data_IF_045807805130
#
_entry.id   IF_045807805130
#
_cell.length_a   1.000
_cell.length_b   1.000
_cell.length_c   1.000
_cell.angle_alpha   90.00
_cell.angle_beta   90.00
_cell.angle_gamma   90.00
#
_symmetry.space_group_name_H-M   'P 1'
#
loop_
_entity.id
_entity.type
_entity.pdbx_description
1 polymer ?
#
# COMPACT_ATOMS: atom_id res chain seq x y z
N UNK A 1 -6.79 17.33 -27.67
CA UNK A 1 -7.19 16.43 -26.95
C UNK A 1 -8.07 15.09 -27.48
N UNK A 2 -7.01 14.58 -27.69
CA UNK A 2 -7.67 13.23 -28.43
C UNK A 2 -8.26 12.04 -28.30
N UNK A 3 -9.23 11.64 -27.97
CA UNK A 3 -9.36 10.05 -27.28
C UNK A 3 -8.90 9.11 -27.59
N UNK A 4 -7.51 8.58 -27.81
CA UNK A 4 -6.96 7.48 -27.63
C UNK A 4 -6.90 6.40 -25.94
N UNK A 5 -8.35 5.63 -26.11
CA UNK A 5 -7.96 4.38 -25.72
C UNK A 5 -9.73 4.13 -24.93
N UNK A 6 -10.23 3.27 -25.87
CA UNK A 6 -11.53 2.48 -25.13
C UNK A 6 -10.89 1.80 -23.91
N UNK A 7 -9.45 0.68 -24.08
CA UNK A 7 -9.11 0.25 -23.22
C UNK A 7 -8.88 0.49 -21.73
N UNK A 8 -8.44 1.76 -21.80
CA UNK A 8 -8.73 2.53 -20.37
C UNK A 8 -9.54 2.66 -19.90
N UNK A 9 -10.63 3.09 -20.38
CA UNK A 9 -12.24 3.32 -20.08
C UNK A 9 -12.64 1.89 -19.77
N UNK A 10 -11.98 0.98 -20.47
CA UNK A 10 -12.70 -0.68 -19.77
C UNK A 10 -11.73 -1.18 -18.58
N UNK A 11 -10.60 -0.22 -18.13
CA UNK A 11 -9.84 -0.38 -17.25
C UNK A 11 -10.40 0.15 -16.13
N UNK A 12 -10.83 1.18 -16.23
CA UNK A 12 -11.18 1.87 -14.83
C UNK A 12 -13.00 1.62 -14.92
N UNK A 13 -14.31 1.01 -15.80
CA UNK A 13 -15.49 0.70 -15.72
C UNK A 13 -14.52 -0.45 -14.98
N UNK A 14 -14.05 -1.62 -15.26
CA UNK A 14 -14.11 -2.90 -14.54
C UNK A 14 -13.72 -2.86 -12.92
N UNK A 15 -12.63 -1.83 -12.75
CA UNK A 15 -12.24 -1.64 -11.53
C UNK A 15 -13.19 -1.12 -10.24
N UNK A 16 -14.11 0.19 -11.28
CA UNK A 16 -15.10 1.09 -10.57
C UNK A 16 -16.15 -0.12 -10.16
N UNK A 17 -16.79 -1.20 -11.11
CA UNK A 17 -17.63 -2.04 -10.77
C UNK A 17 -17.21 -3.06 -9.82
N UNK A 18 -16.07 -3.73 -9.64
CA UNK A 18 -15.30 -4.52 -8.68
C UNK A 18 -15.62 -4.01 -7.39
N UNK A 19 -14.87 -2.50 -7.75
CA UNK A 19 -14.95 -1.89 -6.03
C UNK A 19 -16.44 -1.61 -5.92
N UNK A 20 -17.40 -1.18 -6.88
CA UNK A 20 -19.04 -1.79 -6.34
C UNK A 20 -19.68 -2.92 -5.95
N UNK A 21 -19.25 -3.95 -6.24
CA UNK A 21 -19.63 -5.17 -6.17
C UNK A 21 -18.90 -5.28 -4.95
N UNK A 22 -17.70 -5.13 -4.34
CA UNK A 22 -17.13 -5.28 -2.92
C UNK A 22 -18.00 -4.19 -2.03
N UNK A 23 -18.62 -3.63 -2.36
CA UNK A 23 -18.86 -2.27 -1.40
C UNK A 23 -20.31 -2.84 -0.81
N UNK A 24 -20.87 -3.32 -2.06
CA UNK A 24 -22.97 -3.74 -1.80
C UNK A 24 -22.69 -5.21 -0.95
N UNK A 25 -21.35 -5.99 -1.27
CA UNK A 25 -21.27 -7.14 -0.58
C UNK A 25 -20.67 -7.47 1.14
N UNK A 26 -20.17 -5.67 1.01
CA UNK A 26 -19.76 -5.49 2.63
C UNK A 26 -21.01 -4.91 3.34
N UNK A 27 -22.28 -4.32 2.57
CA UNK A 27 -23.50 -3.96 3.17
C UNK A 27 -24.20 -4.73 3.41
N UNK A 28 -24.31 -5.84 2.66
CA UNK A 28 -25.12 -7.15 2.46
C UNK A 28 -24.63 -8.45 2.25
N UNK A 29 -24.42 -9.28 3.01
CA UNK A 29 -23.82 -10.85 2.74
C UNK A 29 -24.36 -11.36 1.52
N UNK A 30 -24.14 -11.17 0.20
CA UNK A 30 -24.28 -12.10 -0.93
C UNK A 30 -23.06 -13.44 -1.20
N UNK A 31 -23.60 -14.20 -1.15
CA UNK A 31 -22.88 -15.37 -1.57
C UNK A 31 -22.09 -15.81 -3.06
N UNK A 32 -22.50 -14.56 -3.87
CA UNK A 32 -21.51 -14.26 -4.72
C UNK A 32 -20.40 -13.43 -4.68
N UNK A 33 -20.62 -12.37 -4.03
CA UNK A 33 -19.36 -11.56 -3.65
C UNK A 33 -18.60 -13.16 -2.79
N UNK A 34 -18.57 -13.40 -1.65
CA UNK A 34 -18.12 -14.05 -1.29
C UNK A 34 -17.20 -15.10 -1.98
N UNK A 35 -17.87 -16.03 -3.21
CA UNK A 35 -16.81 -16.46 -3.91
C UNK A 35 -16.04 -15.87 -4.83
N UNK A 36 -16.48 -14.49 -5.10
CA UNK A 36 -15.16 -13.58 -6.17
C UNK A 36 -14.28 -13.44 -5.05
N UNK A 37 -14.63 -13.28 -3.87
CA UNK A 37 -13.02 -12.79 -2.85
C UNK A 37 -12.67 -13.77 -2.79
N UNK A 38 -12.89 -15.13 -2.65
CA UNK A 38 -12.59 -16.68 -2.55
C UNK A 38 -11.44 -16.77 -3.68
N UNK A 39 -11.96 -16.64 -4.69
CA UNK A 39 -11.36 -16.29 -6.12
C UNK A 39 -10.07 -15.48 -6.60
N UNK A 40 -10.17 -14.04 -5.85
CA UNK A 40 -9.27 -12.98 -5.75
C UNK A 40 -7.87 -13.15 -4.86
N UNK A 41 -8.70 -14.25 -3.77
CA UNK A 41 -7.63 -14.89 -2.83
C UNK A 41 -6.69 -15.31 -3.38
N UNK A 42 -7.16 -16.54 -3.96
CA UNK A 42 -5.94 -17.80 -4.76
C UNK A 42 -5.35 -17.05 -5.78
N UNK A 43 -6.17 -16.39 -6.87
CA UNK A 43 -5.30 -15.48 -7.35
C UNK A 43 -4.10 -14.44 -7.07
N UNK A 44 -4.52 -13.47 -5.46
CA UNK A 44 -3.34 -13.44 -4.79
C UNK A 44 -2.17 -14.17 -4.10
N UNK A 45 -3.06 -15.41 -3.55
CA UNK A 45 -1.65 -16.36 -3.19
C UNK A 45 -0.70 -17.12 -4.11
N UNK A 46 -1.35 -17.03 -5.41
CA UNK A 46 -0.28 -17.34 -6.58
C UNK A 46 0.17 -16.50 -7.06
N UNK A 47 -0.33 -15.06 -7.06
CA UNK A 47 0.93 -13.56 -7.40
C UNK A 47 1.58 -13.52 -6.41
N UNK A 48 1.80 -13.52 -4.83
CA UNK A 48 2.15 -13.24 -4.66
C UNK A 48 3.55 -14.37 -4.48
N UNK A 49 3.66 -15.99 -4.28
CA UNK A 49 4.16 -16.75 -5.08
C UNK A 49 5.38 -16.59 -6.35
N UNK A 50 4.24 -16.09 -7.53
CA UNK A 50 5.51 -16.04 -8.84
C UNK A 50 5.83 -14.68 -8.08
N UNK A 51 5.83 -14.10 -7.70
CA UNK A 51 5.90 -12.58 -7.39
C UNK A 51 7.45 -12.82 -6.48
N UNK A 52 7.59 -13.34 -5.40
CA UNK A 52 8.72 -13.90 -4.95
C UNK A 52 9.45 -14.95 -5.63
N UNK A 53 9.13 -15.39 -6.54
CA UNK A 53 10.16 -16.32 -7.26
C UNK A 53 11.07 -15.41 -8.22
N UNK A 54 9.93 -14.27 -9.04
CA UNK A 54 10.49 -13.47 -9.73
C UNK A 54 11.88 -12.33 -9.29
N UNK A 55 11.14 -12.42 -7.76
CA UNK A 55 12.57 -11.32 -7.23
C UNK A 55 13.78 -12.40 -6.93
N UNK A 56 13.87 -13.43 -7.00
CA UNK A 56 14.79 -14.53 -6.74
C UNK A 56 15.43 -14.60 -7.84
N UNK A 57 14.66 -14.91 -8.95
CA UNK A 57 15.15 -15.68 -10.04
C UNK A 57 15.93 -14.18 -10.61
N UNK A 58 15.68 -12.69 -10.81
CA UNK A 58 15.60 -12.10 -11.42
C UNK A 58 17.41 -11.60 -10.71
N UNK A 59 17.66 -11.07 -8.97
CA UNK A 59 18.66 -10.78 -8.91
C UNK A 59 19.71 -12.31 -8.76
N UNK A 60 19.16 -13.66 -8.49
CA UNK A 60 20.22 -14.44 -8.83
C UNK A 60 20.76 -14.55 -10.39
N UNK A 61 20.38 -14.20 -11.10
CA UNK A 61 20.92 -14.30 -12.72
C UNK A 61 21.86 -12.84 -12.60
N UNK A 62 21.63 -11.32 -12.09
CA UNK A 62 22.26 -10.77 -12.06
C UNK A 62 23.65 -10.74 -10.89
N UNK A 63 23.57 -11.61 -9.58
CA UNK A 63 24.21 -12.30 -8.82
C UNK A 63 25.35 -13.14 -10.17
N UNK A 64 25.13 -13.99 -10.95
CA UNK A 64 25.53 -15.01 -11.75
C UNK A 64 26.34 -14.43 -12.68
N UNK A 65 26.24 -13.05 -13.20
CA UNK A 65 26.23 -12.16 -14.08
C UNK A 65 27.30 -10.82 -13.81
N UNK A 66 27.34 -11.15 -12.38
CA UNK A 66 28.80 -10.59 -11.58
C UNK A 66 28.35 -8.93 -11.97
N UNK A 67 27.22 -8.35 -11.78
CA UNK A 67 26.40 -6.97 -12.31
C UNK A 67 26.99 -6.03 -10.65
N UNK A 68 27.50 -4.69 -11.17
CA UNK A 68 27.50 -3.95 -9.63
C UNK A 68 26.47 -4.54 -8.45
N UNK A 69 27.40 -4.18 -7.61
CA UNK A 69 26.19 -4.33 -6.20
C UNK A 69 25.76 -5.33 -5.57
N UNK A 70 26.75 -6.89 -5.87
CA UNK A 70 26.63 -8.03 -5.49
C UNK A 70 26.22 -8.25 -4.09
N UNK A 71 26.78 -7.35 -2.82
CA UNK A 71 26.61 -7.90 -2.11
C UNK A 71 24.99 -7.46 -1.38
N UNK A 72 24.08 -5.92 -2.05
CA UNK A 72 23.22 -5.51 -1.60
C UNK A 72 22.08 -7.11 -2.25
N UNK A 73 22.72 -7.49 -3.53
CA UNK A 73 21.46 -8.38 -3.96
C UNK A 73 21.90 -9.85 -3.56
N UNK A 74 23.07 -10.45 -2.63
CA UNK A 74 22.94 -11.47 -1.94
C UNK A 74 22.58 -11.27 -0.56
N UNK A 75 22.44 -10.12 0.34
CA UNK A 75 21.57 -9.83 1.05
C UNK A 75 20.28 -10.03 0.81
N UNK A 76 19.32 -9.68 -0.27
CA UNK A 76 18.47 -9.70 -0.69
C UNK A 76 17.96 -11.03 -1.15
N UNK A 77 18.55 -11.77 -1.84
CA UNK A 77 17.96 -13.28 -1.82
C UNK A 77 18.04 -13.72 -0.94
N UNK A 78 19.06 -13.54 -0.15
CA UNK A 78 19.29 -14.68 1.36
C UNK A 78 18.01 -13.74 2.20
N UNK A 79 17.67 -12.62 2.38
CA UNK A 79 16.73 -12.47 3.26
C UNK A 79 15.48 -12.75 2.75
N UNK A 80 14.96 -12.80 1.27
CA UNK A 80 13.62 -12.98 0.85
C UNK A 80 13.59 -14.69 1.15
N UNK A 81 14.83 -15.91 0.84
CA UNK A 81 14.83 -17.30 0.69
C UNK A 81 14.64 -17.65 2.69
N UNK A 82 15.03 -16.78 3.53
CA UNK A 82 14.70 -16.76 4.74
C UNK A 82 13.52 -16.48 5.26
N UNK A 83 12.66 -15.52 4.66
CA UNK A 83 11.29 -15.04 5.19
C UNK A 83 10.82 -16.55 4.76
N UNK A 84 10.28 -16.71 3.50
CA UNK A 84 9.44 -17.76 3.00
C UNK A 84 9.95 -19.19 3.23
N UNK A 85 11.28 -19.64 3.79
CA UNK A 85 11.90 -20.86 4.55
C UNK A 85 10.84 -20.60 6.13
N UNK A 86 11.00 -19.45 6.71
CA UNK A 86 10.68 -19.24 8.25
C UNK A 86 9.17 -19.65 8.43
N UNK A 87 8.29 -18.87 7.29
CA UNK A 87 7.17 -19.13 7.01
C UNK A 87 6.37 -20.61 6.77
N UNK A 88 7.17 -21.59 5.81
CA UNK A 88 7.23 -22.58 5.23
C UNK A 88 7.45 -23.54 6.73
N UNK A 89 7.96 -23.29 7.02
CA UNK A 89 8.36 -24.52 8.24
C UNK A 89 8.06 -24.14 9.77
N UNK A 90 6.98 -23.12 9.84
CA UNK A 90 6.13 -23.04 11.04
C UNK A 90 5.23 -24.29 11.17
N UNK A 91 3.84 -24.35 10.14
CA UNK A 91 3.25 -25.37 10.26
C UNK A 91 3.87 -26.78 10.61
N UNK A 92 4.84 -26.90 10.35
CA UNK A 92 5.73 -28.08 10.50
C UNK A 92 6.12 -28.41 11.77
N UNK A 93 6.18 -27.51 12.69
CA UNK A 93 6.33 -27.65 13.61
C UNK A 93 5.19 -26.82 15.28
N UNK A 94 4.34 -27.78 14.08
CA UNK A 94 3.25 -27.52 15.06
C UNK A 94 2.37 -26.05 15.60
N UNK A 95 2.54 -24.99 14.65
CA UNK A 95 2.16 -24.02 14.21
C UNK A 95 1.17 -24.04 13.52
N UNK A 96 -0.04 -23.53 12.98
CA UNK A 96 -0.63 -23.52 12.07
C UNK A 96 -0.75 -22.73 10.90
N UNK A 97 -1.12 -23.01 9.43
CA UNK A 97 -0.90 -22.68 8.29
C UNK A 97 -1.91 -21.23 8.78
N UNK A 98 -0.91 -19.83 8.43
CA UNK A 98 -2.11 -19.01 8.89
C UNK A 98 -2.17 -18.46 10.20
N UNK A 99 -2.00 -19.38 11.43
CA UNK A 99 -1.85 -18.75 12.60
C UNK A 99 -0.32 -17.25 12.63
N UNK A 100 -0.57 -16.16 12.66
CA UNK A 100 0.08 -15.10 13.11
C UNK A 100 1.64 -15.37 13.28
N UNK A 101 2.17 -15.42 11.50
CA UNK A 101 3.56 -15.08 11.60
C UNK A 101 4.60 -15.87 12.85
N UNK A 102 5.33 -16.49 12.03
CA UNK A 102 6.31 -17.42 13.13
C UNK A 102 6.95 -15.64 14.12
N UNK A 103 7.24 -16.17 15.34
CA UNK A 103 8.02 -14.86 16.55
C UNK A 103 9.07 -14.51 15.61
N UNK A 104 9.64 -15.15 15.04
CA UNK A 104 10.69 -14.86 13.80
C UNK A 104 10.32 -13.62 12.73
N UNK A 105 9.31 -14.19 11.99
CA UNK A 105 9.29 -13.10 10.81
C UNK A 105 8.61 -11.87 11.56
N UNK A 106 7.93 -12.17 12.73
CA UNK A 106 7.23 -10.90 13.14
C UNK A 106 8.15 -9.90 13.43
N UNK A 107 9.36 -10.54 14.52
CA UNK A 107 10.42 -9.64 14.51
C UNK A 107 11.17 -9.00 13.65
N UNK A 108 11.24 -9.66 12.50
CA UNK A 108 11.91 -8.86 11.08
C UNK A 108 10.92 -7.54 10.52
N UNK A 109 9.76 -8.18 10.84
CA UNK A 109 8.56 -6.79 10.41
C UNK A 109 8.89 -6.17 11.05
N UNK A 110 8.79 -5.92 12.40
CA UNK A 110 8.84 -4.98 13.18
C UNK A 110 10.04 -4.21 13.82
N UNK A 111 11.45 -5.18 13.41
CA UNK A 111 12.86 -4.60 13.44
C UNK A 111 13.24 -3.73 12.01
N UNK A 112 12.83 -4.51 11.18
CA UNK A 112 13.37 -4.39 9.79
C UNK A 112 12.41 -3.32 8.81
N UNK A 113 11.38 -3.69 8.70
CA UNK A 113 10.72 -3.81 7.32
C UNK A 113 9.57 -2.03 8.11
N UNK A 114 9.22 -2.33 9.48
CA UNK A 114 8.26 -0.97 9.95
C UNK A 114 9.71 0.52 10.58
N UNK A 115 10.57 0.37 10.51
CA UNK A 115 11.45 1.46 10.64
C UNK A 115 11.48 2.32 9.16
N UNK A 116 12.07 0.77 8.50
CA UNK A 116 12.13 1.61 6.39
C UNK A 116 11.35 2.02 6.63
N UNK A 117 9.77 1.65 6.01
CA UNK A 117 8.70 1.99 5.95
C UNK A 117 8.22 3.56 6.66
N UNK A 118 8.35 3.09 7.90
CA UNK A 118 8.44 4.91 8.63
C UNK A 118 9.64 5.99 7.94
N UNK A 119 10.55 5.57 7.30
CA UNK A 119 11.25 6.48 7.33
C UNK A 119 11.13 6.62 5.67
N UNK A 120 10.52 6.34 4.73
CA UNK A 120 10.11 6.39 3.74
C UNK A 120 8.82 7.12 3.56
N UNK A 121 8.10 6.79 4.86
CA UNK A 121 6.49 7.75 5.14
C UNK A 121 7.04 8.84 5.60
N UNK A 122 7.81 9.32 6.70
CA UNK A 122 8.55 10.55 7.07
C UNK A 122 8.54 11.39 5.77
N UNK A 123 9.50 10.82 4.92
CA UNK A 123 9.90 11.79 3.25
C UNK A 123 8.95 12.10 2.86
N UNK A 124 7.96 11.07 2.28
CA UNK A 124 6.81 11.27 2.09
C UNK A 124 5.56 12.67 2.12
N UNK A 125 5.84 12.05 3.93
CA UNK A 125 5.09 13.41 4.59
C UNK A 125 5.69 14.70 4.63
N UNK A 126 7.08 15.01 4.56
CA UNK A 126 7.95 16.17 4.32
C UNK A 126 8.09 16.78 2.94
N UNK A 127 7.75 15.62 1.76
CA UNK A 127 7.51 16.22 0.68
C UNK A 127 5.91 16.89 0.39
N UNK A 128 5.27 16.17 0.97
CA UNK A 128 4.11 16.82 1.21
C UNK A 128 3.19 17.75 1.87
N UNK A 129 4.22 17.74 2.88
CA UNK A 129 4.03 19.29 3.55
C UNK A 129 5.10 20.12 2.69
N UNK A 130 6.05 20.37 2.10
CA UNK A 130 6.62 20.82 1.42
C UNK A 130 5.86 21.74 -0.15
N UNK A 131 5.28 20.83 -1.12
CA UNK A 131 4.36 21.00 -2.06
C UNK A 131 3.21 21.92 -1.20
N UNK A 132 2.16 21.09 -0.11
CA UNK A 132 1.12 22.41 0.21
C UNK A 132 1.45 23.66 0.50
N UNK A 133 2.64 23.80 1.30
CA UNK A 133 3.08 24.74 1.84
C UNK A 133 3.49 25.82 0.37
N UNK A 134 3.78 25.56 -0.76
CA UNK A 134 4.20 26.04 -1.82
C UNK A 134 2.72 26.35 -2.30
N UNK A 135 2.33 25.33 -2.42
CA UNK A 135 0.76 25.56 -2.77
C UNK A 135 0.11 26.72 -2.06
N UNK A 136 -0.41 26.41 -0.93
CA UNK A 136 -0.74 27.55 -0.10
C UNK A 136 -0.41 28.65 -0.14
N UNK A 137 1.27 28.57 -0.08
CA UNK A 137 1.69 30.27 -0.61
C UNK A 137 1.11 30.98 -2.17
N UNK A 138 0.70 30.11 -2.76
CA UNK A 138 0.22 30.81 -3.95
C UNK A 138 -1.34 31.76 -3.83
N UNK A 139 -1.62 31.42 -2.67
CA UNK A 139 -3.56 31.81 -2.44
C UNK A 139 -3.32 32.17 -1.03
N UNK A 140 -2.25 33.53 -0.36
CA UNK A 140 -2.69 33.63 1.25
C UNK A 140 -4.03 33.65 1.59
N UNK A 141 -4.83 34.15 1.33
CA UNK A 141 -6.13 34.67 2.18
C UNK A 141 -6.69 32.76 2.33
N UNK A 142 -6.86 32.21 1.14
CA UNK A 142 -7.66 31.26 1.95
C UNK A 142 -6.50 29.59 2.82
N UNK A 143 -5.09 30.18 1.96
CA UNK A 143 -4.22 29.45 3.12
C UNK A 143 -4.09 29.45 4.53
N UNK A 144 -4.50 30.61 4.87
CA UNK A 144 -4.74 30.54 6.87
C UNK A 144 -5.85 29.73 7.01
N UNK A 145 -7.03 29.68 6.54
CA UNK A 145 -7.99 29.09 7.07
C UNK A 145 -7.59 27.49 7.20
N UNK A 146 -6.78 26.69 6.19
CA UNK A 146 -6.41 25.47 6.33
C UNK A 146 -5.64 25.44 7.26
N UNK A 147 -4.30 25.86 7.52
CA UNK A 147 -3.32 26.53 8.37
C UNK A 147 -3.94 26.49 10.16
N UNK A 148 -4.65 27.33 10.10
CA UNK A 148 -5.35 27.10 11.29
C UNK A 148 -6.07 25.83 11.81
N UNK A 149 -6.87 25.50 11.07
CA UNK A 149 -7.89 24.21 10.95
C UNK A 149 -6.66 23.03 11.28
N UNK A 150 -5.97 22.38 10.55
CA UNK A 150 -4.24 22.03 10.91
C UNK A 150 -3.77 21.99 11.95
N UNK A 151 -3.34 23.26 12.10
CA UNK A 151 -2.69 22.80 13.69
C UNK A 151 -3.65 22.78 14.95
N UNK A 152 -4.63 23.22 15.07
CA UNK A 152 -6.02 23.68 15.96
C UNK A 152 -5.80 21.44 16.15
N UNK A 153 -6.17 21.03 14.53
CA UNK A 153 -6.57 19.84 15.15
C UNK A 153 -5.24 19.10 15.63
N UNK A 154 -4.15 19.43 14.91
CA UNK A 154 -2.67 18.76 15.55
C UNK A 154 -2.52 18.79 16.94
N UNK A 155 -2.40 20.05 17.32
CA UNK A 155 -2.81 20.03 19.09
C UNK A 155 -3.38 19.39 19.38
N UNK A 156 -4.93 19.62 19.51
CA UNK A 156 -5.80 18.86 20.07
C UNK A 156 -5.42 17.42 20.24
N UNK A 157 -5.10 16.58 19.23
CA UNK A 157 -4.21 15.28 19.06
C UNK A 157 -3.31 14.85 19.95
N UNK A 158 -2.53 16.08 20.45
CA UNK A 158 -1.75 15.37 21.71
C UNK A 158 -2.38 14.31 23.25
N UNK A 159 -1.17 14.23 23.58
CA UNK A 159 -1.78 13.47 25.30
C UNK A 159 -2.30 13.95 26.01
N UNK A 160 -2.62 15.34 26.17
CA UNK A 160 -3.32 16.49 26.80
C UNK A 160 -4.48 16.03 26.32
N UNK A 161 -4.74 15.78 25.50
CA UNK A 161 -6.48 15.35 25.01
C UNK A 161 -7.53 14.82 26.26
N UNK A 162 -6.87 13.81 26.73
CA UNK A 162 -6.85 12.87 27.78
C UNK A 162 -7.80 13.56 28.90
N UNK A 163 -7.03 15.08 28.89
CA UNK A 163 -7.54 16.01 30.58
C UNK A 163 -8.56 17.31 30.17
N UNK A 164 -9.14 17.16 28.65
CA UNK A 164 -10.27 17.61 28.83
C UNK A 164 -11.47 16.92 28.41
N UNK A 165 -12.55 17.05 29.01
CA UNK A 165 -13.87 16.32 28.75
C UNK A 165 -14.33 16.61 27.74
N UNK A 166 -14.51 15.16 27.09
CA UNK A 166 -14.98 15.48 25.87
C UNK A 166 -14.43 15.68 24.44
N UNK A 167 -13.25 15.81 24.45
CA UNK A 167 -12.48 15.69 23.56
C UNK A 167 -11.88 14.58 22.79
N UNK A 168 -11.65 13.42 23.73
CA UNK A 168 -11.46 12.25 23.43
C UNK A 168 -12.55 11.57 22.48
N UNK A 169 -13.75 12.00 22.87
CA UNK A 169 -14.72 11.41 22.37
C UNK A 169 -14.98 12.44 20.56
N UNK A 170 -14.78 13.25 20.63
CA UNK A 170 -14.66 14.17 19.49
C UNK A 170 -13.41 14.07 18.59
N UNK A 171 -12.43 13.50 19.09
CA UNK A 171 -11.46 13.02 18.02
C UNK A 171 -11.29 11.72 17.57
N UNK A 172 -11.78 10.79 18.69
CA UNK A 172 -12.57 8.98 18.07
C UNK A 172 -13.55 9.62 17.14
N UNK A 173 -14.37 10.19 17.43
CA UNK A 173 -15.32 10.46 15.75
C UNK A 173 -14.89 11.00 14.66
N UNK A 174 -13.57 11.83 15.09
CA UNK A 174 -13.05 12.28 14.12
C UNK A 174 -12.16 11.33 13.18
N UNK A 175 -11.41 10.38 13.98
CA UNK A 175 -10.39 9.35 13.44
C UNK A 175 -11.50 8.36 12.63
N UNK A 176 -12.53 7.88 12.91
CA UNK A 176 -13.44 6.92 12.92
C UNK A 176 -13.56 7.34 11.33
N UNK A 177 -14.51 8.01 11.47
CA UNK A 177 -15.20 9.02 10.20
C UNK A 177 -14.42 9.37 9.48
N UNK A 178 -14.13 10.51 8.98
CA UNK A 178 -13.56 11.09 8.05
C UNK A 178 -11.97 11.08 7.98
N UNK A 179 -11.42 10.85 9.14
CA UNK A 179 -10.38 10.22 8.54
C UNK A 179 -9.74 8.60 8.30
N UNK A 180 -10.83 7.66 8.66
CA UNK A 180 -10.40 6.71 7.84
C UNK A 180 -11.39 6.88 6.99
N UNK A 181 -12.01 7.67 6.38
CA UNK A 181 -12.79 7.98 4.84
C UNK A 181 -11.99 8.60 4.02
N UNK A 182 -11.07 9.36 4.20
CA UNK A 182 -10.03 9.80 3.31
C UNK A 182 -8.99 8.33 3.09
N UNK A 183 -8.56 7.98 4.22
CA UNK A 183 -7.38 6.79 3.96
C UNK A 183 -8.12 5.76 3.07
N UNK A 184 -9.26 5.45 3.04
CA UNK A 184 -9.79 4.86 2.38
C UNK A 184 -10.34 4.99 1.22
N UNK A 185 -10.66 6.49 0.61
CA UNK A 185 -10.48 6.97 -0.62
C UNK A 185 -8.72 6.99 -1.09
N UNK A 186 -7.82 7.51 -0.28
CA UNK A 186 -6.35 6.98 -0.73
C UNK A 186 -6.56 5.73 -1.57
N UNK A 187 -7.07 4.42 -0.68
CA UNK A 187 -6.51 3.15 -0.87
C UNK A 187 -7.31 3.16 -2.41
N UNK A 188 -8.59 3.49 -2.52
CA UNK A 188 -9.14 3.28 -3.60
C UNK A 188 -8.35 4.00 -4.98
N UNK A 189 -7.81 5.23 -4.85
CA UNK A 189 -6.99 6.18 -6.24
C UNK A 189 -5.69 5.10 -6.05
N UNK A 190 -4.91 5.09 -4.91
CA UNK A 190 -3.32 4.14 -5.27
C UNK A 190 -3.94 3.09 -6.21
N UNK A 191 -5.00 2.21 -5.87
CA UNK A 191 -5.15 1.15 -6.61
C UNK A 191 -5.68 1.65 -7.83
N UNK A 192 -6.24 2.32 -8.42
CA UNK A 192 -6.87 2.26 -9.64
C UNK A 192 -5.16 2.72 -10.61
N UNK A 193 -4.50 3.88 -9.72
CA UNK A 193 -3.35 4.10 -10.11
C UNK A 193 -2.26 3.16 -10.53
N UNK A 194 -2.13 1.91 -9.75
CA UNK A 194 -1.55 0.69 -10.21
C UNK A 194 -2.36 -0.08 -10.95
N UNK A 195 -3.45 -0.01 -11.06
CA UNK A 195 -4.24 -1.07 -12.67
C UNK A 195 -4.11 -0.50 -13.91
N UNK A 196 -3.91 0.96 -13.88
CA UNK A 196 -3.65 1.61 -15.47
C UNK A 196 -2.31 2.23 -15.02
N UNK A 197 -1.71 2.04 -13.98
CA UNK A 197 -0.03 1.12 -14.92
C UNK A 197 0.39 0.13 -15.43
N UNK A 198 -0.11 -0.56 -14.86
CA UNK A 198 -0.47 -2.53 -14.95
C UNK A 198 -0.59 -2.78 -16.37
N UNK A 199 -1.72 -1.83 -16.92
CA UNK A 199 -2.54 -2.01 -17.99
C UNK A 199 -1.57 -0.75 -18.92
N UNK A 200 -0.94 -0.38 -19.02
CA UNK A 200 -0.28 0.94 -19.82
C UNK A 200 1.11 -0.23 -19.96
N UNK A 201 1.56 -1.38 -19.48
CA UNK A 201 3.06 -1.90 -19.33
C UNK A 201 2.09 -2.97 -19.91
N UNK A 202 1.29 -3.86 -20.00
CA UNK A 202 0.59 -5.05 -20.59
C UNK A 202 0.39 -4.68 -22.22
N UNK A 203 -0.22 -3.38 -22.12
CA UNK A 203 -0.41 -2.76 -23.74
C UNK A 203 0.98 -2.37 -24.58
N UNK A 204 1.77 -2.35 -24.16
CA UNK A 204 3.44 -2.02 -24.37
C UNK A 204 3.32 -0.53 -24.16
N UNK A 205 2.45 0.68 -24.09
CA UNK A 205 2.58 2.06 -24.01
C UNK A 205 3.68 2.60 -23.23
N UNK A 206 4.20 1.71 -22.20
CA UNK A 206 5.96 1.83 -21.31
C UNK A 206 6.42 0.87 -21.09
N UNK A 207 7.46 0.68 -21.71
CA UNK A 207 8.82 0.00 -21.94
C UNK A 207 9.82 0.51 -21.49
N UNK A 208 10.06 0.26 -20.40
CA UNK A 208 10.69 -0.01 -19.67
C UNK A 208 12.50 -0.39 -19.69
N UNK A 209 12.44 -1.13 -20.57
CA UNK A 209 13.86 -1.56 -21.36
C UNK A 209 14.10 -1.63 -23.11
N UNK A 210 13.08 -0.77 -23.55
CA UNK A 210 13.73 -0.83 -25.08
C UNK A 210 14.38 0.45 -25.41
N UNK A 211 15.18 1.08 -24.79
CA UNK A 211 16.27 2.14 -25.07
C UNK A 211 17.89 1.73 -24.34
N UNK A 212 17.43 0.24 -24.43
CA UNK A 212 19.15 -0.40 -24.45
C UNK A 212 19.50 -1.32 -25.92
#
# INVERSE_FOLDING_TARGET
MRLSAPKRLLATLLSGLAAIVVLVGALQPFPFVDNLLQVAQIILAVALVIGALNVVLVHLRALRNRMPGLGYRLVLVVATIMVVALELVAPLVGGSIGATTTAMSTRVFQYVYQPLAMSVLGLLVFFALQATWRALATRPGEAWIVVIVAVVFLLASGPWAALVPGLPETLAWMTIYPANGVARGLLLGISIAAVVATVRLLLGFDQPYLDR
#
